data_IF_512866382398
#
_entry.id   IF_512866382398
#
_cell.length_a   1.000
_cell.length_b   1.000
_cell.length_c   1.000
_cell.angle_alpha   90.00
_cell.angle_beta   90.00
_cell.angle_gamma   90.00
#
_symmetry.space_group_name_H-M   'P 1'
#
loop_
_entity.id
_entity.type
_entity.pdbx_description
1 polymer ?
#
# COMPACT_ATOMS: atom_id res chain seq x y z
N UNK A 1 5.47 95.68 16.30
CA UNK A 1 5.97 95.03 15.55
C UNK A 1 7.27 93.91 16.75
N UNK A 2 7.25 92.72 16.57
CA UNK A 2 8.42 91.70 16.05
C UNK A 2 7.82 90.52 16.28
N UNK A 3 8.58 89.80 15.16
CA UNK A 3 8.57 88.53 14.63
C UNK A 3 8.55 86.99 15.70
N UNK A 4 8.67 85.93 15.53
CA UNK A 4 8.92 84.56 15.82
C UNK A 4 8.27 83.43 14.87
N UNK A 5 8.73 83.08 14.12
CA UNK A 5 8.51 81.64 13.05
C UNK A 5 8.08 80.13 13.53
N UNK A 6 7.95 79.59 13.02
CA UNK A 6 7.95 77.67 13.40
C UNK A 6 7.07 77.07 13.84
N UNK A 7 6.28 75.85 13.73
CA UNK A 7 6.70 75.36 12.32
C UNK A 7 5.37 74.09 11.97
N UNK A 8 5.21 73.10 11.09
CA UNK A 8 4.68 72.34 10.68
C UNK A 8 4.81 71.09 11.56
N UNK A 9 3.55 70.28 11.46
CA UNK A 9 3.52 68.73 10.88
C UNK A 9 2.40 68.29 10.55
N UNK A 10 2.06 67.87 9.60
CA UNK A 10 0.70 67.03 8.93
C UNK A 10 1.37 65.14 9.51
N UNK A 11 0.23 64.85 10.15
CA UNK A 11 0.47 63.31 10.55
C UNK A 11 0.26 62.36 9.21
N UNK A 12 0.72 61.99 8.63
CA UNK A 12 0.46 61.45 7.54
C UNK A 12 0.71 59.53 8.25
N UNK A 13 -0.07 58.99 7.93
CA UNK A 13 -0.41 57.47 9.12
C UNK A 13 0.07 56.76 7.23
N UNK A 14 1.68 56.05 7.53
CA UNK A 14 1.95 55.06 6.37
C UNK A 14 1.18 53.38 6.74
N UNK A 15 0.23 53.08 6.20
CA UNK A 15 0.25 52.06 7.13
C UNK A 15 1.13 51.02 6.09
N UNK A 16 1.71 50.55 7.16
CA UNK A 16 2.92 49.44 7.06
C UNK A 16 2.27 48.10 5.76
N UNK A 17 2.23 47.44 4.50
CA UNK A 17 2.35 46.77 3.77
C UNK A 17 2.54 45.09 4.67
N UNK A 18 1.04 44.46 4.62
CA UNK A 18 1.31 43.36 4.81
C UNK A 18 1.81 42.41 4.32
N UNK A 19 3.08 41.77 4.94
CA UNK A 19 3.76 40.90 3.98
C UNK A 19 2.82 39.65 3.91
N UNK A 20 2.14 39.47 2.83
CA UNK A 20 1.29 38.18 2.78
C UNK A 20 2.03 37.06 2.74
N UNK A 21 2.67 36.51 3.56
CA UNK A 21 3.49 35.08 3.13
C UNK A 21 2.50 34.42 3.01
N UNK A 22 2.19 33.24 2.08
CA UNK A 22 1.18 32.01 1.83
C UNK A 22 2.35 31.39 2.28
N UNK A 23 1.63 30.85 3.41
CA UNK A 23 2.13 29.38 3.87
C UNK A 23 1.93 28.73 3.02
N UNK A 24 3.33 27.72 3.06
CA UNK A 24 3.37 26.60 2.07
C UNK A 24 2.45 25.68 1.90
N UNK A 25 1.49 24.80 0.92
CA UNK A 25 0.71 23.90 0.98
C UNK A 25 1.12 22.79 1.49
N UNK A 26 2.67 22.54 1.37
CA UNK A 26 3.18 21.31 1.88
C UNK A 26 4.73 21.47 2.49
N UNK A 27 4.77 20.60 3.75
CA UNK A 27 6.09 20.56 3.89
C UNK A 27 6.64 19.29 3.26
N UNK A 28 8.11 19.46 3.28
CA UNK A 28 8.80 18.22 3.06
C UNK A 28 9.65 17.77 4.48
N UNK A 29 8.97 16.57 4.64
CA UNK A 29 9.76 16.05 6.11
C UNK A 29 10.83 14.47 5.81
N UNK A 30 11.57 14.75 5.83
CA UNK A 30 12.76 14.09 5.22
C UNK A 30 12.67 12.36 6.62
N UNK A 31 12.60 11.22 6.25
CA UNK A 31 12.78 9.95 6.34
C UNK A 31 14.16 9.82 6.87
N UNK A 32 14.93 9.19 8.07
CA UNK A 32 15.98 8.64 7.81
C UNK A 32 16.41 8.23 6.97
N UNK A 33 17.61 8.31 5.92
CA UNK A 33 18.26 8.15 4.95
C UNK A 33 18.35 6.24 4.97
N UNK A 34 18.53 5.47 5.91
CA UNK A 34 18.30 4.13 5.81
C UNK A 34 17.21 3.43 5.30
N UNK A 35 15.96 4.34 4.58
CA UNK A 35 14.62 3.44 5.20
C UNK A 35 14.51 3.36 3.36
N UNK A 36 13.39 2.28 2.94
CA UNK A 36 12.57 2.33 1.54
C UNK A 36 11.26 2.27 2.37
N UNK A 37 10.38 3.43 1.60
CA UNK A 37 8.74 3.27 2.46
C UNK A 37 7.99 3.21 0.92
N UNK A 38 7.38 1.90 1.42
CA UNK A 38 6.06 1.02 0.54
C UNK A 38 4.68 1.51 0.43
N UNK A 39 4.16 2.23 1.78
CA UNK A 39 2.68 2.68 1.75
C UNK A 39 2.73 3.86 3.33
N UNK A 40 1.71 4.54 2.78
CA UNK A 40 1.18 5.51 3.38
C UNK A 40 -0.03 5.40 3.88
N UNK A 41 -0.82 6.17 4.95
CA UNK A 41 -2.00 6.12 5.27
C UNK A 41 -2.51 7.46 5.85
N UNK A 42 -3.81 7.64 5.68
CA UNK A 42 -4.20 9.36 5.75
C UNK A 42 -3.94 10.19 6.98
N UNK A 43 -3.39 9.48 8.30
CA UNK A 43 -2.73 9.36 9.08
C UNK A 43 -1.42 10.28 9.06
N UNK A 44 -0.53 10.11 7.75
CA UNK A 44 0.70 10.58 8.00
C UNK A 44 1.61 9.49 7.88
N UNK A 45 1.12 7.90 8.38
CA UNK A 45 1.45 7.30 9.18
C UNK A 45 2.64 6.52 7.93
N UNK A 46 3.89 6.35 7.73
CA UNK A 46 4.81 5.74 6.71
C UNK A 46 4.91 4.24 6.77
N UNK A 47 4.98 3.12 6.12
CA UNK A 47 5.69 1.92 6.31
C UNK A 47 6.33 1.46 5.05
N UNK A 48 7.59 0.92 5.85
CA UNK A 48 8.36 0.49 4.77
C UNK A 48 9.20 -0.94 5.12
N UNK A 49 10.96 -0.78 4.87
CA UNK A 49 11.89 -1.54 4.91
C UNK A 49 13.02 -0.19 5.55
N UNK A 50 13.72 -0.83 6.40
CA UNK A 50 15.10 -0.57 6.61
C UNK A 50 16.48 -1.02 5.88
N UNK A 51 17.92 -0.73 5.94
CA UNK A 51 18.47 -0.95 5.31
C UNK A 51 19.02 -2.13 6.37
N UNK A 52 18.72 -2.34 7.43
CA UNK A 52 19.08 -3.40 8.54
C UNK A 52 18.31 -4.80 8.35
N UNK A 53 17.29 -4.76 7.25
CA UNK A 53 16.27 -5.46 6.92
C UNK A 53 15.33 -5.74 7.67
N UNK A 54 14.95 -4.12 8.51
CA UNK A 54 13.51 -4.89 9.36
C UNK A 54 12.46 -3.82 9.20
N UNK A 55 11.52 -4.72 8.83
CA UNK A 55 10.32 -3.37 8.50
C UNK A 55 10.34 -2.29 9.72
N UNK A 56 9.63 -1.26 9.10
CA UNK A 56 9.83 0.12 10.18
C UNK A 56 8.30 0.27 10.23
N UNK A 57 7.67 1.65 11.06
CA UNK A 57 6.24 2.29 11.13
C UNK A 57 6.86 3.66 11.69
N UNK A 58 6.69 5.09 10.82
CA UNK A 58 7.55 6.15 10.81
C UNK A 58 5.72 6.60 11.12
N UNK A 59 5.98 7.85 12.50
CA UNK A 59 4.47 8.52 12.61
C UNK A 59 5.16 9.62 13.83
N UNK A 60 4.34 10.85 13.03
CA UNK A 60 5.08 12.04 13.99
C UNK A 60 6.34 12.37 14.37
N UNK A 61 7.06 12.00 13.05
CA UNK A 61 8.83 12.06 13.45
C UNK A 61 9.56 10.93 13.87
N UNK A 62 8.89 10.13 15.21
CA UNK A 62 9.63 9.16 15.27
C UNK A 62 9.21 7.71 14.31
N UNK A 63 10.48 7.13 14.19
CA UNK A 63 10.36 5.69 13.54
C UNK A 63 10.78 4.49 14.88
N UNK A 64 9.76 3.90 14.71
CA UNK A 64 9.65 2.62 15.12
C UNK A 64 10.11 1.30 14.37
N UNK A 65 10.56 0.13 15.14
CA UNK A 65 10.96 -0.73 14.32
C UNK A 65 9.64 -1.78 14.74
N UNK A 66 8.66 -2.68 13.45
CA UNK A 66 8.18 -3.70 13.65
C UNK A 66 8.32 -4.73 14.89
N UNK A 67 10.14 -4.97 14.36
CA UNK A 67 10.36 -6.35 14.50
C UNK A 67 10.19 -7.50 13.88
N UNK A 68 10.25 -9.14 14.27
CA UNK A 68 10.59 -9.95 13.73
C UNK A 68 9.36 -10.98 14.39
N UNK A 69 9.25 -11.92 13.55
CA UNK A 69 8.62 -13.48 14.22
C UNK A 69 9.71 -14.31 14.70
N UNK A 70 10.75 -13.72 15.25
CA UNK A 70 11.92 -14.46 15.59
C UNK A 70 13.10 -14.29 14.79
N UNK A 71 12.67 -14.54 13.37
CA UNK A 71 13.91 -14.87 12.34
C UNK A 71 14.49 -13.34 12.13
N UNK A 72 14.98 -13.34 11.08
CA UNK A 72 16.17 -12.16 10.77
C UNK A 72 16.04 -10.79 9.73
N UNK A 73 14.54 -11.31 9.12
CA UNK A 73 14.37 -9.95 8.55
C UNK A 73 12.45 -9.71 8.60
N UNK A 74 12.19 -8.50 8.27
CA UNK A 74 10.86 -8.32 8.07
C UNK A 74 10.78 -7.22 7.12
N UNK A 75 9.55 -7.14 6.57
CA UNK A 75 8.92 -6.13 5.61
C UNK A 75 7.84 -5.72 5.22
N UNK A 76 7.20 -4.61 6.04
CA UNK A 76 6.04 -3.75 5.80
C UNK A 76 5.56 -3.46 4.65
N UNK A 77 4.69 -3.77 4.04
CA UNK A 77 4.18 -3.91 2.70
C UNK A 77 2.88 -2.77 2.37
N UNK A 78 1.98 -2.83 3.25
CA UNK A 78 0.68 -1.98 3.41
C UNK A 78 0.38 -1.75 4.99
N UNK A 79 -0.69 -0.23 4.62
CA UNK A 79 -1.09 0.26 6.09
C UNK A 79 -2.11 0.51 5.69
N UNK A 80 -3.66 0.06 6.73
CA UNK A 80 -4.85 0.53 6.48
C UNK A 80 -5.28 1.70 7.48
N UNK A 81 -6.06 2.07 7.33
CA UNK A 81 -6.52 3.27 8.04
C UNK A 81 -6.76 3.19 9.76
N UNK A 82 -7.05 2.39 9.96
CA UNK A 82 -6.60 1.98 11.13
C UNK A 82 -5.37 1.23 12.20
N UNK A 83 -4.19 1.96 11.12
CA UNK A 83 -2.95 1.73 11.59
C UNK A 83 -2.33 0.01 11.51
N UNK A 84 -3.13 -0.54 10.77
CA UNK A 84 -2.41 -1.99 10.95
C UNK A 84 -1.83 -2.08 10.16
N UNK A 85 -1.09 -2.86 10.18
CA UNK A 85 0.58 -3.27 8.69
C UNK A 85 0.60 -4.59 8.62
N UNK A 86 0.43 -4.58 7.44
CA UNK A 86 0.46 -6.22 6.82
C UNK A 86 1.85 -6.03 5.68
N UNK A 87 2.61 -7.45 5.80
CA UNK A 87 3.97 -7.30 5.01
C UNK A 87 3.83 -9.22 5.69
N UNK A 88 5.28 -9.08 5.34
CA UNK A 88 6.20 -10.26 5.82
C UNK A 88 7.10 -10.35 6.39
N UNK A 89 7.35 -11.20 7.63
CA UNK A 89 8.56 -11.41 8.35
C UNK A 89 8.99 -12.97 8.67
N UNK A 90 10.42 -12.93 8.69
CA UNK A 90 10.75 -14.38 8.61
C UNK A 90 10.24 -14.68 10.33
N UNK A 91 9.86 -15.94 10.39
CA UNK A 91 10.04 -17.03 11.70
C UNK A 91 10.96 -17.39 12.07
N UNK A 92 10.99 -18.07 13.53
CA UNK A 92 12.19 -18.33 14.11
C UNK A 92 13.03 -19.86 13.49
N UNK A 93 12.09 -20.24 11.71
CA UNK A 93 12.31 -21.38 11.53
C UNK A 93 13.46 -21.07 9.85
N UNK A 94 13.53 -19.54 9.91
CA UNK A 94 14.06 -19.36 8.20
C UNK A 94 13.34 -18.71 7.76
N UNK A 95 11.64 -19.20 7.83
CA UNK A 95 10.59 -19.10 6.67
C UNK A 95 9.54 -17.65 6.91
N UNK A 96 9.82 -17.35 5.79
CA UNK A 96 9.23 -15.83 5.43
C UNK A 96 7.15 -16.33 6.11
N UNK A 97 6.84 -15.58 6.85
CA UNK A 97 5.24 -15.87 7.19
C UNK A 97 4.80 -14.22 6.70
N UNK A 98 3.28 -14.03 6.09
CA UNK A 98 2.57 -12.60 6.40
C UNK A 98 2.05 -12.60 7.60
N UNK A 99 2.50 -11.23 8.36
CA UNK A 99 1.69 -10.94 9.56
C UNK A 99 0.95 -9.81 9.31
N UNK A 100 0.24 -9.23 10.28
CA UNK A 100 -0.52 -8.29 11.20
C UNK A 100 0.56 -7.62 12.20
N UNK A 101 0.58 -6.24 11.84
CA UNK A 101 1.37 -5.31 13.07
C UNK A 101 -0.25 -4.38 13.65
N UNK A 102 -0.22 -4.67 14.92
CA UNK A 102 -1.33 -4.17 15.63
C UNK A 102 -0.72 -3.94 17.07
N UNK A 103 -1.25 -2.55 17.26
CA UNK A 103 -0.37 -1.83 18.81
C UNK A 103 0.82 -2.64 19.18
N UNK A 104 1.74 -2.32 18.90
CA UNK A 104 2.88 -2.68 19.49
C UNK A 104 3.56 -4.45 18.92
N UNK A 105 2.28 -4.92 18.57
CA UNK A 105 2.55 -6.61 18.55
C UNK A 105 2.24 -7.41 17.23
N UNK A 106 3.08 -7.73 16.81
CA UNK A 106 3.66 -8.33 15.55
C UNK A 106 2.81 -10.26 15.36
N UNK A 107 1.80 -10.06 14.73
CA UNK A 107 0.59 -11.14 14.68
C UNK A 107 1.29 -11.92 13.34
N UNK A 108 1.78 -13.20 13.30
CA UNK A 108 1.61 -14.17 12.79
C UNK A 108 0.50 -15.00 12.21
N UNK A 109 0.70 -14.17 10.68
CA UNK A 109 -1.06 -15.53 9.96
C UNK A 109 -0.27 -17.04 9.31
N UNK A 110 0.71 -17.13 9.22
CA UNK A 110 0.95 -18.63 9.72
C UNK A 110 1.18 -18.88 7.85
N UNK A 111 0.99 -19.93 7.32
CA UNK A 111 1.74 -20.00 5.97
C UNK A 111 0.40 -20.39 5.43
N UNK A 112 0.39 -20.92 3.86
CA UNK A 112 -0.31 -21.12 2.82
C UNK A 112 0.00 -22.79 2.83
N UNK A 113 -0.59 -23.69 3.16
CA UNK A 113 -0.26 -25.46 2.95
C UNK A 113 0.97 -25.92 3.13
N UNK A 114 1.88 -25.32 4.51
CA UNK A 114 3.23 -25.12 4.90
C UNK A 114 3.99 -24.36 3.65
N UNK A 115 3.72 -23.53 3.00
CA UNK A 115 4.37 -22.48 2.25
C UNK A 115 4.90 -20.91 2.60
N UNK A 116 5.79 -20.41 2.28
CA UNK A 116 6.06 -19.18 2.20
C UNK A 116 4.59 -17.62 2.00
N UNK A 117 4.29 -16.58 3.18
CA UNK A 117 3.48 -16.51 2.35
C UNK A 117 3.31 -14.46 2.76
N UNK A 118 3.58 -13.74 1.39
CA UNK A 118 3.68 -12.75 1.80
C UNK A 118 2.07 -11.64 1.31
N UNK A 119 1.67 -10.76 2.50
CA UNK A 119 0.83 -9.69 2.71
C UNK A 119 1.50 -8.69 1.96
N UNK A 120 0.50 -7.98 1.11
CA UNK A 120 0.84 -7.14 -0.01
C UNK A 120 -0.32 -6.08 0.33
N UNK A 121 -1.61 -6.10 0.69
CA UNK A 121 -2.32 -5.26 1.33
C UNK A 121 -3.19 -5.58 2.50
N UNK A 122 -3.55 -4.86 3.02
CA UNK A 122 -4.92 -4.63 4.42
C UNK A 122 -6.16 -3.75 4.02
N UNK A 123 -6.88 -3.88 4.62
CA UNK A 123 -8.22 -2.82 4.99
C UNK A 123 -8.26 -2.97 6.44
N UNK A 124 -9.75 -1.90 6.65
CA UNK A 124 -9.59 -1.28 8.20
C UNK A 124 -10.26 -2.85 9.16
N UNK A 125 -10.48 -3.48 8.23
CA UNK A 125 -11.21 -4.76 9.36
C UNK A 125 -9.75 -5.69 9.51
N UNK A 126 -8.94 -5.61 9.16
CA UNK A 126 -7.57 -6.27 9.44
C UNK A 126 -7.67 -8.12 8.17
N UNK A 127 -8.79 -7.57 7.37
CA UNK A 127 -8.24 -8.61 6.29
C UNK A 127 -7.09 -8.25 5.72
N UNK A 128 -6.53 -9.65 5.57
CA UNK A 128 -4.79 -9.24 4.67
C UNK A 128 -4.92 -10.07 3.33
N UNK A 129 -4.89 -9.48 1.62
CA UNK A 129 -4.60 -10.39 0.92
C UNK A 129 -3.26 -10.18 0.49
N UNK A 130 -2.91 -10.76 -0.26
CA UNK A 130 -1.25 -11.99 -0.45
C UNK A 130 -1.18 -12.67 -1.62
N UNK A 131 0.11 -13.49 -1.62
CA UNK A 131 0.39 -14.57 -1.92
C UNK A 131 1.02 -15.39 -0.97
N UNK A 132 1.07 -16.45 -1.16
CA UNK A 132 1.63 -17.85 -0.92
C UNK A 132 2.85 -18.22 -2.53
N UNK A 133 4.07 -18.56 -1.95
CA UNK A 133 5.14 -19.47 -2.80
C UNK A 133 4.97 -21.02 -2.94
N UNK A 134 4.34 -21.65 -4.00
CA UNK A 134 3.98 -22.93 -4.08
C UNK A 134 5.75 -23.55 -4.25
N UNK A 135 5.51 -24.88 -4.76
CA UNK A 135 6.68 -25.57 -5.02
C UNK A 135 8.05 -25.26 -5.85
N UNK A 136 6.77 -24.85 -6.72
CA UNK A 136 7.96 -23.99 -8.13
C UNK A 136 8.23 -22.79 -7.84
N UNK A 137 7.80 -21.85 -7.00
CA UNK A 137 8.04 -20.64 -6.94
C UNK A 137 7.08 -19.77 -7.54
N UNK A 138 5.87 -20.38 -7.67
CA UNK A 138 4.63 -19.79 -8.07
C UNK A 138 3.94 -19.16 -7.27
N UNK A 139 3.69 -18.00 -7.32
CA UNK A 139 2.30 -17.24 -6.63
C UNK A 139 0.65 -17.96 -6.24
N UNK A 140 0.36 -18.15 -5.52
CA UNK A 140 -1.02 -18.64 -4.92
C UNK A 140 -1.66 -17.46 -4.56
N UNK A 141 -2.25 -16.80 -4.86
CA UNK A 141 -3.38 -15.51 -4.01
C UNK A 141 -3.86 -16.09 -2.69
N UNK A 142 -3.74 -15.25 -1.55
CA UNK A 142 -4.76 -15.62 -0.49
C UNK A 142 -6.00 -13.98 -0.09
N UNK A 143 -6.53 -15.00 0.92
CA UNK A 143 -7.09 -13.97 1.46
C UNK A 143 -7.19 -14.56 3.08
N UNK A 144 -6.51 -13.67 3.81
CA UNK A 144 -6.74 -13.77 5.44
C UNK A 144 -7.63 -12.88 5.95
N UNK A 145 -8.86 -13.85 6.62
CA UNK A 145 -10.14 -13.36 6.92
C UNK A 145 -10.55 -13.99 8.58
N UNK A 146 -11.09 -13.49 9.82
CA UNK A 146 -11.65 -13.98 10.26
C UNK A 146 -10.63 -15.40 11.05
N UNK A 147 -9.72 -15.02 11.15
CA UNK A 147 -8.59 -15.67 11.85
C UNK A 147 -7.82 -17.33 10.54
N UNK A 148 -8.53 -17.44 9.48
CA UNK A 148 -8.08 -18.13 8.47
C UNK A 148 -7.64 -17.58 7.08
N UNK A 149 -6.58 -18.07 6.88
CA UNK A 149 -6.04 -18.16 5.23
C UNK A 149 -6.82 -19.07 4.60
N UNK A 150 -6.79 -18.50 3.48
CA UNK A 150 -7.67 -18.75 2.13
C UNK A 150 -7.08 -18.57 0.84
N UNK A 151 -6.88 -20.07 0.30
CA UNK A 151 -6.64 -19.55 -1.08
C UNK A 151 -7.83 -19.19 -1.91
N UNK A 152 -7.61 -17.90 -2.79
CA UNK A 152 -8.83 -17.11 -3.53
C UNK A 152 -8.76 -18.37 -5.42
N UNK A 153 -8.12 -18.55 -5.97
CA UNK A 153 -7.46 -19.36 -6.78
C UNK A 153 -7.09 -18.85 -7.87
N UNK A 154 -7.35 -18.57 -9.35
CA UNK A 154 -7.01 -18.35 -10.70
C UNK A 154 -7.72 -18.62 -11.85
N UNK A 155 -7.44 -17.71 -12.38
CA UNK A 155 -8.25 -18.09 -13.76
C UNK A 155 -7.85 -19.20 -14.72
N UNK A 156 -7.27 -20.31 -13.75
CA UNK A 156 -7.19 -20.94 -14.45
C UNK A 156 -6.08 -21.95 -14.99
N UNK A 157 -4.23 -21.18 -14.53
CA UNK A 157 -3.23 -21.30 -14.40
C UNK A 157 -2.67 -22.42 -13.14
N UNK A 158 -3.38 -21.87 -12.33
CA UNK A 158 -2.76 -22.01 -11.05
C UNK A 158 -2.34 -20.96 -10.15
N UNK A 159 -1.57 -19.48 -11.05
CA UNK A 159 -0.73 -18.50 -10.30
C UNK A 159 -1.50 -17.21 -10.49
N UNK A 160 -1.39 -16.76 -9.06
CA UNK A 160 -2.62 -15.61 -9.25
C UNK A 160 -1.52 -14.79 -8.48
N UNK A 161 -1.30 -13.24 -7.95
CA UNK A 161 -0.63 -12.60 -7.17
C UNK A 161 -2.07 -11.35 -6.60
N UNK A 162 -2.22 -11.43 -5.20
CA UNK A 162 -3.71 -9.83 -5.07
C UNK A 162 -2.55 -8.90 -5.07
N UNK A 163 -2.88 -7.69 -5.02
CA UNK A 163 -2.59 -6.23 -5.05
C UNK A 163 -2.89 -5.16 -4.65
N UNK A 164 -4.21 -5.62 -4.02
CA UNK A 164 -5.02 -4.76 -3.35
C UNK A 164 -6.48 -5.47 -2.70
N UNK A 165 -6.98 -4.69 -1.73
CA UNK A 165 -8.05 -5.21 -1.07
C UNK A 165 -9.12 -4.07 -0.88
N UNK A 166 -10.13 -3.66 -0.79
CA UNK A 166 -10.96 -2.67 0.20
C UNK A 166 -12.14 -3.62 1.39
N UNK A 167 -12.55 -2.63 2.05
CA UNK A 167 -13.04 -2.70 3.16
C UNK A 167 -14.41 -3.56 3.34
N UNK A 168 -14.60 -4.10 1.81
CA UNK A 168 -15.75 -4.87 1.66
C UNK A 168 -15.26 -6.34 1.49
N UNK A 169 -13.94 -6.45 1.61
CA UNK A 169 -13.20 -7.65 2.02
C UNK A 169 -12.68 -7.99 -0.05
N UNK A 170 -13.07 -6.92 -0.81
CA UNK A 170 -13.49 -7.26 -2.57
C UNK A 170 -11.79 -7.17 -2.74
N UNK A 171 -11.10 -8.27 -3.20
CA UNK A 171 -9.60 -8.43 -3.29
C UNK A 171 -9.21 -8.27 -4.88
N UNK A 172 -8.24 -7.51 -5.61
CA UNK A 172 -7.80 -7.45 -7.03
C UNK A 172 -6.33 -7.86 -7.18
N UNK A 173 -5.54 -8.03 -8.47
CA UNK A 173 -4.68 -7.99 -9.04
C UNK A 173 -4.36 -8.55 -9.87
N UNK A 174 -3.59 -9.63 -10.32
CA UNK A 174 -3.20 -10.61 -11.39
C UNK A 174 -3.01 -11.90 -11.21
N UNK A 175 -3.95 -12.54 -12.41
CA UNK A 175 -3.63 -14.33 -12.76
C UNK A 175 -3.18 -14.53 -14.06
N UNK A 176 -2.37 -15.98 -14.11
CA UNK A 176 -2.55 -15.96 -15.42
C UNK A 176 -3.42 -16.93 -16.02
N UNK A 177 -3.85 -16.73 -17.02
CA UNK A 177 -4.93 -17.60 -17.79
C UNK A 177 -4.17 -19.70 -17.92
N UNK A 178 -5.22 -20.42 -18.27
CA UNK A 178 -4.75 -21.45 -18.77
C UNK A 178 -4.03 -21.57 -19.79
N UNK A 179 -2.46 -22.13 -19.36
CA UNK A 179 -1.82 -22.63 -20.27
C UNK A 179 -0.53 -21.37 -20.19
N UNK A 180 -0.45 -20.61 -19.15
CA UNK A 180 0.32 -19.31 -19.05
C UNK A 180 0.34 -18.49 -20.35
N UNK A 181 -0.94 -18.42 -20.87
CA UNK A 181 -0.82 -17.87 -22.40
C UNK A 181 -1.03 -16.39 -22.40
N UNK A 182 -1.68 -15.66 -20.86
CA UNK A 182 -1.58 -14.28 -20.57
C UNK A 182 -2.18 -13.78 -19.60
N UNK A 183 -1.39 -12.60 -18.53
CA UNK A 183 -1.98 -11.98 -17.79
C UNK A 183 -3.03 -11.18 -17.67
N UNK A 184 -4.16 -11.49 -16.45
CA UNK A 184 -5.13 -10.96 -16.69
C UNK A 184 -5.44 -10.28 -15.31
N UNK A 185 -6.14 -9.11 -15.20
CA UNK A 185 -6.57 -8.33 -13.83
C UNK A 185 -7.95 -9.05 -13.52
N UNK A 186 -7.68 -9.16 -12.40
CA UNK A 186 -8.84 -10.14 -11.93
C UNK A 186 -9.82 -8.89 -10.60
N UNK A 187 -11.06 -9.37 -10.15
CA UNK A 187 -11.31 -9.13 -9.16
C UNK A 187 -12.19 -10.02 -8.10
N UNK A 188 -11.75 -10.68 -7.10
CA UNK A 188 -12.55 -11.32 -6.14
C UNK A 188 -13.32 -11.44 -5.24
N UNK A 189 -14.54 -11.39 -5.41
CA UNK A 189 -15.67 -10.58 -4.22
C UNK A 189 -16.35 -11.92 -4.55
N UNK A 190 -17.03 -12.17 -3.09
CA UNK A 190 -18.07 -13.17 -2.74
C UNK A 190 -17.65 -14.88 -3.23
N UNK A 191 -16.39 -14.79 -2.77
CA UNK A 191 -16.48 -16.42 -3.28
C UNK A 191 -15.62 -16.86 -4.54
N UNK A 192 -15.85 -15.90 -5.65
CA UNK A 192 -15.82 -15.76 -6.96
C UNK A 192 -14.57 -14.61 -7.65
N UNK A 193 -13.83 -15.68 -7.93
CA UNK A 193 -12.72 -14.79 -8.82
C UNK A 193 -12.97 -14.42 -10.45
N UNK A 194 -13.32 -13.13 -11.01
CA UNK A 194 -13.93 -12.69 -12.42
C UNK A 194 -12.86 -11.91 -12.94
N UNK A 195 -12.38 -12.29 -14.27
CA UNK A 195 -11.59 -11.95 -15.08
C UNK A 195 -11.60 -10.46 -15.41
N UNK A 196 -11.01 -9.14 -15.32
CA UNK A 196 -11.91 -7.72 -15.69
C UNK A 196 -11.54 -7.62 -17.63
N UNK A 197 -10.89 -8.26 -18.19
CA UNK A 197 -10.54 -8.80 -19.88
C UNK A 197 -9.50 -7.44 -19.77
N UNK A 198 -9.46 -6.96 -21.14
CA UNK A 198 -8.34 -6.26 -21.75
C UNK A 198 -8.85 -5.29 -22.33
N UNK A 199 -8.31 -4.34 -23.06
CA UNK A 199 -8.64 -3.28 -23.86
C UNK A 199 -8.41 -3.37 -25.54
N UNK A 200 -8.28 -5.05 -25.68
CA UNK A 200 -8.06 -5.58 -26.98
C UNK A 200 -6.91 -6.46 -27.04
N UNK A 201 -5.73 -5.56 -25.93
CA UNK A 201 -4.50 -6.31 -25.91
C UNK A 201 -4.29 -8.00 -25.21
N UNK A 202 -3.38 -8.16 -25.51
CA UNK A 202 -3.20 -9.69 -25.05
C UNK A 202 -3.32 -9.97 -23.37
N UNK A 203 -2.55 -8.75 -22.30
CA UNK A 203 -2.76 -8.95 -21.09
C UNK A 203 -3.54 -7.68 -20.35
N UNK A 204 -4.08 -7.72 -19.00
CA UNK A 204 -3.67 -6.65 -18.13
C UNK A 204 -3.62 -7.18 -16.56
N UNK A 205 -3.25 -6.17 -15.72
CA UNK A 205 -3.51 -6.19 -14.42
C UNK A 205 -3.89 -4.85 -13.74
N UNK A 206 -4.53 -5.50 -12.62
CA UNK A 206 -4.92 -5.02 -11.55
C UNK A 206 -3.12 -3.86 -10.55
N UNK A 207 -3.91 -2.88 -10.39
CA UNK A 207 -2.64 -1.54 -9.45
C UNK A 207 -3.35 -1.36 -8.08
N UNK A 208 -5.13 -1.38 -7.77
CA UNK A 208 -5.89 -1.24 -6.91
C UNK A 208 -6.96 -0.76 -7.34
N UNK A 209 -8.04 -1.08 -6.30
CA UNK A 209 -9.23 -1.41 -6.01
C UNK A 209 -9.61 -0.27 -4.57
N UNK A 210 -10.41 1.02 -5.08
CA UNK A 210 -11.18 1.81 -4.04
C UNK A 210 -12.71 1.29 -3.29
N UNK A 211 -12.69 1.96 -2.12
CA UNK A 211 -14.10 1.71 -1.48
C UNK A 211 -15.56 1.02 -2.27
N UNK A 212 -15.42 1.72 -3.10
CA UNK A 212 -16.97 1.56 -4.38
C UNK A 212 -16.29 0.21 -5.12
N UNK A 213 -15.37 -0.23 -5.18
CA UNK A 213 -15.10 -1.38 -5.69
C UNK A 213 -14.52 -0.92 -6.97
N UNK A 214 -14.23 0.10 -7.62
CA UNK A 214 -13.51 0.13 -8.60
C UNK A 214 -12.36 0.03 -8.26
N UNK A 215 -11.47 -0.55 -10.31
CA UNK A 215 -10.51 -1.30 -9.87
C UNK A 215 -9.67 -0.49 -10.87
N UNK A 216 -8.35 0.21 -10.80
CA UNK A 216 -7.59 0.48 -11.53
C UNK A 216 -6.38 -0.43 -11.85
N UNK A 217 -5.69 0.12 -12.86
CA UNK A 217 -5.16 -0.89 -13.58
C UNK A 217 -4.81 -0.21 -14.35
N UNK A 218 -3.53 -1.63 -15.58
CA UNK A 218 -2.46 -1.32 -16.39
C UNK A 218 -3.54 -2.65 -17.76
N UNK A 219 -3.75 -2.11 -19.01
CA UNK A 219 -4.27 -2.69 -20.10
C UNK A 219 -3.47 -2.78 -21.45
N UNK A 220 -3.19 -3.49 -21.98
CA UNK A 220 -2.65 -3.59 -23.79
C UNK A 220 -4.00 -3.51 -24.33
N UNK A 221 -4.05 -2.57 -25.26
CA UNK A 221 -4.97 -2.16 -26.34
C UNK A 221 -4.68 -3.31 -27.27
N UNK A 222 -3.22 -3.66 -27.87
CA UNK A 222 -2.64 -4.61 -28.37
C UNK A 222 -1.39 -5.41 -28.23
N UNK A 223 -0.98 -5.71 -29.06
CA UNK A 223 0.72 -6.44 -27.97
C UNK A 223 2.04 -5.68 -27.87
N UNK A 224 1.76 -4.16 -28.48
CA UNK A 224 2.59 -3.26 -27.92
C UNK A 224 2.28 -2.09 -27.18
N UNK A 225 1.07 -1.58 -26.79
CA UNK A 225 0.70 -0.69 -26.21
C UNK A 225 -0.07 -0.59 -25.06
N UNK A 226 0.55 -0.24 -23.87
CA UNK A 226 -0.39 -0.10 -22.79
C UNK A 226 -0.73 1.07 -22.66
N UNK A 227 -2.26 1.15 -21.81
CA UNK A 227 -3.37 2.50 -21.09
C UNK A 227 -3.30 1.59 -19.93
N UNK A 228 -3.52 2.70 -18.74
CA UNK A 228 -3.99 2.53 -17.74
C UNK A 228 -6.19 2.93 -18.22
N UNK A 229 -6.59 2.03 -17.21
CA UNK A 229 -7.89 1.34 -17.35
C UNK A 229 -8.39 1.59 -15.65
N UNK A 230 -9.61 1.72 -15.98
CA UNK A 230 -10.63 1.91 -14.54
C UNK A 230 -12.17 1.11 -14.76
N UNK A 231 -12.09 0.38 -14.17
CA UNK A 231 -13.18 -0.91 -14.19
C UNK A 231 -14.10 -0.41 -13.15
N UNK A 232 -15.20 -0.41 -13.13
CA UNK A 232 -16.71 -0.18 -12.55
C UNK A 232 -17.98 -1.16 -12.48
#
# INVERSE_FOLDING_TARGET
>A
MRHSLLALLLSSSLAAPFTAHSQPLYTMHFLPSNTTPHAIDAGGRIVGVGTDGRGFLWSRGVMASLGTLGGGASAAAAISANSQVAGSSDAKNGVSHAFVYKGGTLRDLGMLQGRPTFGTAINASGQVAGYALDRNGNDRAFLYSGGKMSAIGSLGSGVARATGINNAGAVTGVSFLRGFTAQRAFVYANGVMKDIGTLGGPSSAAAAINERGEVAGMSFVNADIQHAFLYR
#
